data_IF_537604902642
#
_entry.id   IF_537604902642
#
_cell.length_a   1.000
_cell.length_b   1.000
_cell.length_c   1.000
_cell.angle_alpha   90.00
_cell.angle_beta   90.00
_cell.angle_gamma   90.00
#
_symmetry.space_group_name_H-M   'P 1'
#
loop_
_entity.id
_entity.type
_entity.pdbx_description
1 polymer ?
#
# COMPACT_ATOMS: atom_id res chain seq x y z
N UNK A 1 9.52 4.93 -30.87
CA UNK A 1 8.99 5.64 -30.09
C UNK A 1 7.86 5.13 -29.99
N UNK A 2 7.50 3.48 -29.59
CA UNK A 2 6.13 3.09 -28.84
C UNK A 2 5.37 4.12 -27.53
N UNK A 3 4.46 4.67 -27.36
CA UNK A 3 3.93 5.40 -26.48
C UNK A 3 3.03 3.94 -25.81
N UNK A 4 3.78 3.67 -24.86
CA UNK A 4 2.78 2.64 -23.97
C UNK A 4 1.93 3.18 -23.17
N UNK A 5 0.89 3.30 -24.07
CA UNK A 5 -0.60 3.91 -22.86
C UNK A 5 -1.28 2.80 -21.56
N UNK A 6 -0.04 3.12 -20.36
CA UNK A 6 -0.79 2.95 -19.10
C UNK A 6 -2.32 3.30 -19.55
N UNK A 7 -3.18 1.92 -19.40
CA UNK A 7 -4.13 1.87 -19.40
C UNK A 7 -4.93 2.26 -18.19
N UNK A 8 -4.80 3.29 -17.81
CA UNK A 8 -6.02 3.80 -16.41
C UNK A 8 -6.81 3.78 -16.48
N UNK A 9 -7.59 2.46 -16.13
CA UNK A 9 -9.02 2.09 -16.03
C UNK A 9 -9.61 3.75 -15.47
N UNK A 10 -10.74 4.80 -16.01
CA UNK A 10 -11.05 5.73 -15.21
C UNK A 10 -11.62 5.36 -14.64
N UNK A 11 -12.75 3.79 -14.40
CA UNK A 11 -13.14 3.20 -13.52
C UNK A 11 -12.59 2.80 -12.29
N UNK A 12 -11.48 2.49 -12.01
CA UNK A 12 -10.73 2.07 -10.77
C UNK A 12 -10.35 3.60 -10.06
N UNK A 13 -10.38 4.46 -10.70
CA UNK A 13 -10.10 5.89 -9.88
C UNK A 13 -11.71 6.30 -9.49
N UNK A 14 -12.91 5.93 -10.38
CA UNK A 14 -13.82 6.44 -9.68
C UNK A 14 -14.35 5.26 -9.05
N UNK A 15 -13.85 3.94 -8.90
CA UNK A 15 -14.21 3.35 -7.56
C UNK A 15 -14.04 3.82 -6.27
N UNK A 16 -12.86 4.04 -6.45
CA UNK A 16 -11.65 4.62 -5.02
C UNK A 16 -12.50 5.93 -4.79
N UNK A 17 -12.08 7.11 -5.59
CA UNK A 17 -12.11 8.46 -5.41
C UNK A 17 -14.10 8.29 -5.04
N UNK A 18 -14.65 7.64 -5.17
CA UNK A 18 -16.02 7.86 -4.47
C UNK A 18 -16.12 7.32 -3.38
N UNK A 19 -15.21 6.43 -2.72
CA UNK A 19 -15.27 5.62 -1.54
C UNK A 19 -14.57 6.60 -0.35
N UNK A 20 -13.11 7.17 -0.86
CA UNK A 20 -12.91 8.02 -0.41
C UNK A 20 -13.89 9.46 -0.13
N UNK A 21 -14.26 9.91 -0.80
CA UNK A 21 -15.62 10.61 -1.18
C UNK A 21 -16.83 10.64 -0.01
N UNK A 22 -16.88 9.52 -0.12
CA UNK A 22 -17.97 8.62 0.75
C UNK A 22 -17.91 8.42 2.23
N UNK A 23 -16.61 8.14 2.15
CA UNK A 23 -16.39 7.39 4.05
C UNK A 23 -15.26 8.48 4.89
N UNK A 24 -15.38 9.74 4.53
CA UNK A 24 -15.30 10.70 5.05
C UNK A 24 -16.04 11.66 5.70
N UNK A 25 -17.09 11.23 5.58
CA UNK A 25 -18.15 11.76 6.50
C UNK A 25 -18.90 11.13 8.30
N UNK A 26 -17.44 11.10 9.03
CA UNK A 26 -17.48 10.70 9.80
C UNK A 26 -19.09 11.87 11.03
N UNK A 27 -20.12 11.52 10.96
CA UNK A 27 -20.93 12.20 11.67
C UNK A 27 -20.49 12.62 12.75
N UNK A 28 -20.46 13.68 13.21
CA UNK A 28 -20.13 14.17 14.84
C UNK A 28 -20.99 14.08 15.56
N UNK A 29 -21.61 13.11 16.17
CA UNK A 29 -22.43 12.16 17.59
C UNK A 29 -21.67 12.37 18.45
N UNK A 30 -21.37 12.86 19.06
CA UNK A 30 -20.88 12.81 20.52
C UNK A 30 -20.38 14.69 21.10
N UNK A 31 -21.65 14.91 21.34
CA UNK A 31 -21.68 16.32 22.06
C UNK A 31 -20.24 16.71 22.57
N UNK A 32 -19.55 17.70 22.72
CA UNK A 32 -18.43 17.88 23.29
C UNK A 32 -18.58 18.46 24.94
N UNK A 33 -18.25 17.55 25.78
CA UNK A 33 -18.24 17.78 26.97
C UNK A 33 -16.71 17.70 27.38
N UNK A 34 -15.49 17.97 26.89
CA UNK A 34 -14.38 17.89 27.88
C UNK A 34 -13.35 18.72 26.97
N UNK A 35 -13.02 19.59 27.90
CA UNK A 35 -12.21 20.94 27.96
C UNK A 35 -11.10 20.39 26.72
N UNK A 36 -10.79 21.75 25.60
CA UNK A 36 -10.20 21.70 24.38
C UNK A 36 -8.96 21.76 25.20
N UNK A 37 -7.89 20.57 24.76
CA UNK A 37 -7.02 19.73 25.14
C UNK A 37 -6.44 20.37 23.53
N UNK A 38 -5.86 21.42 23.29
CA UNK A 38 -5.39 22.13 22.13
C UNK A 38 -4.37 20.58 21.65
N UNK A 39 -4.48 19.97 20.96
CA UNK A 39 -3.74 18.69 20.53
C UNK A 39 -2.72 19.00 19.79
N UNK A 40 -1.23 19.29 20.69
CA UNK A 40 -0.19 19.92 20.61
C UNK A 40 0.18 19.31 19.26
N UNK A 41 0.44 20.75 18.02
CA UNK A 41 0.61 20.47 16.85
C UNK A 41 1.69 19.66 16.24
N UNK A 42 1.49 18.41 16.08
CA UNK A 42 2.51 17.08 15.59
C UNK A 42 2.65 17.32 14.66
N UNK A 43 3.86 17.49 14.19
CA UNK A 43 4.15 17.54 13.01
C UNK A 43 4.64 16.19 12.73
N UNK A 44 4.19 15.82 11.15
CA UNK A 44 4.60 14.65 11.01
C UNK A 44 5.73 14.77 10.10
N UNK A 45 6.61 13.53 10.00
CA UNK A 45 7.48 13.40 9.49
C UNK A 45 8.38 14.11 8.16
N UNK A 46 6.59 13.26 7.49
CA UNK A 46 6.67 12.84 6.11
C UNK A 46 5.31 13.40 5.95
N UNK A 47 5.16 14.26 4.33
CA UNK A 47 3.88 14.88 3.96
C UNK A 47 3.41 14.09 3.06
N UNK A 48 4.21 12.65 2.42
CA UNK A 48 3.52 12.12 1.35
C UNK A 48 3.84 10.55 1.70
N UNK A 49 2.83 10.04 1.53
CA UNK A 49 3.53 8.07 1.68
C UNK A 49 2.11 7.73 0.77
N UNK A 50 3.24 6.78 0.39
CA UNK A 50 3.24 5.58 -1.01
C UNK A 50 2.45 4.24 -0.30
N UNK A 51 1.18 4.26 -0.02
CA UNK A 51 0.65 3.20 0.66
C UNK A 51 0.21 1.74 -0.18
N UNK A 52 1.85 0.60 -0.24
CA UNK A 52 1.92 -0.33 -0.96
C UNK A 52 1.56 -1.69 0.25
N UNK A 53 1.16 -2.49 -1.02
CA UNK A 53 0.22 -3.90 -0.92
C UNK A 53 0.71 -5.01 -1.82
N UNK A 54 1.72 -5.86 -1.98
CA UNK A 54 1.83 -6.72 -3.25
C UNK A 54 0.92 -8.02 -2.96
N UNK A 55 0.39 -8.63 -3.85
CA UNK A 55 0.21 -10.03 -4.28
C UNK A 55 0.92 -10.65 -4.80
N UNK A 56 1.18 -11.56 -4.64
CA UNK A 56 2.07 -12.61 -5.65
C UNK A 56 1.59 -13.84 -5.25
N UNK A 57 2.28 -14.67 -6.56
CA UNK A 57 2.06 -16.05 -6.62
C UNK A 57 2.44 -17.17 -5.59
N UNK A 58 1.13 -17.77 -5.02
CA UNK A 58 1.08 -18.71 -4.04
C UNK A 58 0.02 -19.58 -3.88
N UNK A 59 0.01 -20.90 -2.71
CA UNK A 59 0.09 -22.23 -3.77
C UNK A 59 -0.19 -22.41 -1.65
N UNK A 60 -1.16 -23.67 -1.65
CA UNK A 60 -2.00 -23.74 -0.10
C UNK A 60 -1.29 -25.49 -0.14
N UNK A 61 -0.31 -26.26 -1.15
CA UNK A 61 0.21 -27.59 -1.09
C UNK A 61 1.69 -27.43 0.42
N UNK A 62 2.25 -28.92 0.13
CA UNK A 62 3.22 -28.99 1.42
C UNK A 62 4.40 -28.39 0.89
N UNK A 63 4.69 -27.94 0.10
CA UNK A 63 5.88 -27.42 -0.63
C UNK A 63 5.16 -25.32 -1.44
N UNK A 64 5.84 -24.60 -0.38
CA UNK A 64 5.62 -23.00 -0.77
C UNK A 64 6.10 -23.28 -2.11
N UNK A 65 4.89 -22.41 -2.88
CA UNK A 65 5.67 -22.40 -4.41
C UNK A 65 6.74 -21.06 -3.96
N UNK A 66 7.83 -21.51 -4.98
CA UNK A 66 9.27 -21.02 -4.74
C UNK A 66 9.61 -20.51 -6.04
N UNK A 67 10.40 -19.55 -6.53
CA UNK A 67 9.82 -18.11 -5.80
C UNK A 67 8.61 -17.55 -5.84
N UNK A 68 8.60 -17.10 -5.43
CA UNK A 68 7.36 -16.29 -4.95
C UNK A 68 6.98 -14.98 -6.16
N UNK A 69 6.13 -14.77 -7.10
CA UNK A 69 6.52 -13.63 -7.95
C UNK A 69 5.05 -12.66 -8.10
N UNK A 70 5.67 -11.02 -7.81
CA UNK A 70 4.84 -10.20 -7.61
C UNK A 70 3.77 -10.60 -9.07
N UNK A 71 1.92 -10.04 -8.54
CA UNK A 71 1.15 -10.33 -9.51
C UNK A 71 -0.21 -9.30 -9.19
N UNK A 72 0.13 -8.59 -8.50
CA UNK A 72 -0.48 -7.09 -8.34
C UNK A 72 0.37 -6.73 -7.86
N UNK A 73 0.78 -5.12 -8.32
CA UNK A 73 1.09 -4.00 -7.92
C UNK A 73 0.22 -2.59 -7.85
N UNK A 74 -0.24 -2.16 -6.51
CA UNK A 74 -1.20 -1.74 -5.78
C UNK A 74 0.11 -0.28 -5.38
N UNK A 75 -0.14 0.73 -5.67
CA UNK A 75 0.18 1.93 -4.71
C UNK A 75 -0.67 3.11 -4.74
N UNK A 76 -1.29 3.58 -3.32
CA UNK A 76 -1.83 4.63 -3.11
C UNK A 76 -1.21 5.94 -2.45
N UNK A 77 -0.91 6.88 -3.46
CA UNK A 77 -0.47 7.89 -2.84
C UNK A 77 -1.13 8.90 -1.97
N UNK A 78 -0.98 9.32 -1.02
CA UNK A 78 -1.68 10.07 0.40
C UNK A 78 -1.08 11.12 0.57
N UNK A 79 -2.16 12.13 0.96
CA UNK A 79 -1.46 13.13 1.59
C UNK A 79 -1.99 13.84 2.63
N UNK A 80 -1.19 14.14 4.15
CA UNK A 80 -1.75 14.12 5.41
C UNK A 80 -2.08 15.77 5.30
N UNK A 81 -3.63 15.83 5.57
CA UNK A 81 -4.06 17.15 5.61
C UNK A 81 -4.46 17.73 7.35
N UNK A 82 -3.14 18.42 7.42
CA UNK A 82 -3.60 18.78 9.07
C UNK A 82 -4.92 19.74 9.70
N UNK A 83 -5.66 20.49 8.66
CA UNK A 83 -6.96 20.98 9.02
C UNK A 83 -7.89 19.77 9.26
N UNK A 84 -7.50 18.86 8.10
CA UNK A 84 -8.92 17.29 8.61
C UNK A 84 -8.16 16.69 9.28
N UNK A 85 -7.24 16.32 9.81
CA UNK A 85 -6.43 15.47 10.67
C UNK A 85 -6.23 14.21 10.13
N UNK A 86 -6.60 13.88 8.60
CA UNK A 86 -6.47 12.56 8.40
C UNK A 86 -5.83 12.81 6.93
N UNK A 87 -5.67 11.79 6.28
CA UNK A 87 -4.91 11.44 5.03
C UNK A 87 -5.77 11.52 3.92
N UNK A 88 -5.46 12.42 2.67
CA UNK A 88 -6.24 12.62 1.17
C UNK A 88 -5.18 11.74 0.28
N UNK A 89 -6.41 11.01 -0.65
CA UNK A 89 -5.67 10.19 -1.79
C UNK A 89 -5.48 11.69 -2.60
N UNK A 90 -4.38 11.58 -2.86
CA UNK A 90 -4.02 12.56 -4.20
C UNK A 90 -3.72 11.16 -5.75
N UNK A 91 -2.83 10.65 -5.63
CA UNK A 91 -2.52 9.47 -6.85
C UNK A 91 -3.60 8.08 -6.66
N UNK A 92 -3.30 7.30 -7.42
CA UNK A 92 -2.95 5.96 -7.91
C UNK A 92 -2.34 5.32 -8.66
N UNK A 93 -1.25 4.22 -8.29
CA UNK A 93 -1.06 3.61 -9.18
C UNK A 93 -1.66 2.27 -9.32
N UNK A 94 -1.58 1.47 -10.42
CA UNK A 94 -1.77 0.17 -9.98
C UNK A 94 -1.91 -0.82 -11.69
N UNK A 95 -1.06 -1.92 -11.43
CA UNK A 95 -0.91 -2.76 -12.16
C UNK A 95 -1.06 -4.07 -11.92
N UNK A 96 -1.94 -5.13 -12.59
CA UNK A 96 -1.37 -6.44 -12.91
C UNK A 96 -0.06 -7.01 -13.25
N UNK A 97 1.09 -8.04 -12.63
CA UNK A 97 2.16 -8.07 -13.73
C UNK A 97 2.12 -9.55 -13.77
N UNK A 98 2.87 -10.24 -14.60
CA UNK A 98 2.77 -10.96 -15.96
C UNK A 98 4.34 -11.48 -14.75
N UNK A 99 3.80 -12.97 -14.28
CA UNK A 99 4.85 -13.96 -13.71
C UNK A 99 5.79 -14.53 -15.21
N UNK A 100 6.76 -14.57 -14.63
CA UNK A 100 8.00 -15.21 -15.81
C UNK A 100 8.35 -16.76 -15.31
N UNK A 101 8.19 -17.18 -14.24
CA UNK A 101 8.77 -18.66 -13.61
C UNK A 101 7.01 -19.30 -13.61
N UNK A 102 6.44 -19.08 -12.49
CA UNK A 102 5.37 -19.64 -12.60
C UNK A 102 4.25 -19.03 -13.16
N UNK A 103 4.06 -19.48 -14.32
CA UNK A 103 3.25 -18.37 -15.52
C UNK A 103 1.89 -18.29 -15.58
N UNK A 104 1.65 -19.79 -14.47
CA UNK A 104 0.09 -20.19 -14.39
C UNK A 104 -0.43 -20.49 -12.94
N UNK A 105 -1.82 -19.37 -12.62
CA UNK A 105 -1.36 -19.60 -11.47
C UNK A 105 -2.66 -20.24 -10.85
N UNK A 106 -1.94 -20.79 -9.76
CA UNK A 106 -2.94 -21.90 -9.07
C UNK A 106 -4.32 -21.25 -8.62
N UNK A 107 -5.13 -22.18 -8.49
CA UNK A 107 -6.56 -22.26 -8.24
C UNK A 107 -6.43 -21.39 -6.75
N UNK A 108 -5.96 -22.13 -5.83
CA UNK A 108 -6.13 -21.29 -4.66
C UNK A 108 -5.42 -19.48 -4.64
N UNK A 109 -4.10 -19.63 -5.34
CA UNK A 109 -3.60 -18.02 -5.44
C UNK A 109 -5.17 -16.94 -6.30
N UNK A 110 -5.83 -17.69 -6.95
CA UNK A 110 -6.78 -16.90 -7.79
C UNK A 110 -8.39 -16.82 -6.91
N UNK A 111 -8.41 -17.87 -5.94
CA UNK A 111 -9.22 -18.04 -5.01
C UNK A 111 -9.16 -16.77 -3.96
N UNK A 112 -8.17 -16.82 -3.50
CA UNK A 112 -7.26 -16.19 -2.64
C UNK A 112 -7.15 -14.71 -2.50
N UNK A 113 -6.73 -14.27 -3.69
CA UNK A 113 -6.11 -13.01 -4.18
C UNK A 113 -7.24 -12.54 -5.10
N UNK A 114 -8.29 -13.17 -5.54
CA UNK A 114 -9.33 -12.49 -7.11
C UNK A 114 -8.24 -12.46 -8.42
N UNK A 115 -7.29 -12.33 -8.44
CA UNK A 115 -6.26 -12.22 -9.69
C UNK A 115 -6.67 -13.27 -10.57
N UNK A 116 -6.93 -13.18 -11.75
CA UNK A 116 -7.32 -14.14 -12.38
C UNK A 116 -5.91 -14.81 -13.65
N UNK A 117 -5.90 -15.51 -13.99
CA UNK A 117 -4.91 -15.67 -15.61
C UNK A 117 -4.86 -14.86 -16.62
N UNK A 118 -6.30 -14.20 -16.83
CA UNK A 118 -6.06 -13.57 -17.91
C UNK A 118 -5.49 -11.85 -17.29
N UNK A 119 -5.76 -11.36 -16.65
CA UNK A 119 -5.11 -10.86 -15.63
C UNK A 119 -3.54 -10.50 -15.86
N UNK A 120 -2.87 -11.47 -15.99
CA UNK A 120 -1.53 -11.95 -15.87
C UNK A 120 -0.70 -12.04 -16.91
N UNK A 121 -1.66 -12.60 -17.81
CA UNK A 121 -1.24 -13.33 -19.18
C UNK A 121 -1.51 -12.02 -20.06
N UNK A 122 -2.31 -11.15 -19.50
CA UNK A 122 -2.17 -9.68 -20.87
C UNK A 122 -1.45 -8.64 -20.23
N UNK A 123 -0.80 -8.53 -18.94
CA UNK A 123 0.13 -8.17 -18.19
C UNK A 123 1.64 -7.71 -19.01
N UNK A 124 2.09 -6.69 -18.13
CA UNK A 124 3.69 -6.53 -18.77
C UNK A 124 4.23 -7.41 -17.40
N UNK A 125 5.44 -7.40 -17.93
CA UNK A 125 6.47 -7.86 -16.55
C UNK A 125 6.93 -7.25 -15.54
N UNK A 126 7.44 -7.81 -14.62
CA UNK A 126 7.84 -6.60 -13.21
C UNK A 126 8.64 -5.71 -13.40
N UNK A 127 9.79 -5.52 -14.29
CA UNK A 127 10.71 -4.81 -14.82
C UNK A 127 10.16 -3.17 -15.61
N UNK A 128 9.28 -3.58 -16.09
CA UNK A 128 8.30 -2.49 -16.81
C UNK A 128 7.43 -1.92 -16.00
N UNK A 129 6.64 -2.86 -15.12
CA UNK A 129 5.72 -2.13 -14.27
C UNK A 129 6.83 -1.38 -12.98
N UNK A 130 7.83 -1.87 -12.95
CA UNK A 130 8.67 -1.27 -11.60
C UNK A 130 9.06 0.10 -12.15
N UNK A 131 9.57 0.33 -13.81
CA UNK A 131 10.28 0.98 -14.03
C UNK A 131 9.07 2.40 -14.23
N UNK A 132 7.54 2.12 -14.54
CA UNK A 132 6.82 3.05 -14.56
C UNK A 132 5.87 3.37 -13.21
N UNK A 133 5.88 2.92 -12.26
CA UNK A 133 6.42 3.37 -10.90
C UNK A 133 7.32 3.62 -10.49
N UNK A 134 8.87 3.50 -10.52
CA UNK A 134 9.79 4.84 -10.29
C UNK A 134 8.94 6.03 -10.80
N UNK A 135 8.92 6.21 -12.32
CA UNK A 135 8.29 7.58 -12.94
C UNK A 135 6.97 8.09 -12.29
N UNK A 136 6.01 7.20 -11.85
CA UNK A 136 5.32 7.34 -11.71
C UNK A 136 5.61 8.49 -9.97
N UNK A 137 6.10 7.64 -8.88
CA UNK A 137 6.85 7.99 -8.15
C UNK A 137 7.50 9.52 -7.83
N UNK A 138 8.36 9.51 -8.87
CA UNK A 138 9.46 10.79 -9.32
C UNK A 138 8.36 12.19 -9.54
N UNK A 139 7.55 11.97 -10.50
CA UNK A 139 6.53 12.80 -11.23
C UNK A 139 5.39 13.53 -9.60
N UNK A 140 5.53 12.88 -8.59
CA UNK A 140 5.25 12.70 -6.97
C UNK A 140 5.91 13.48 -6.20
N UNK A 141 7.81 13.39 -6.65
CA UNK A 141 8.68 13.33 -5.48
C UNK A 141 9.24 14.76 -5.93
N UNK A 142 9.61 15.07 -7.43
CA UNK A 142 10.15 16.23 -7.84
C UNK A 142 10.25 17.86 -7.48
N UNK A 143 9.75 18.14 -6.49
CA UNK A 143 9.04 19.11 -6.32
C UNK A 143 9.98 19.49 -4.86
N UNK A 144 11.35 18.44 -4.65
CA UNK A 144 12.38 19.25 -4.00
C UNK A 144 12.23 19.46 -2.59
N UNK A 145 10.78 19.55 -1.70
CA UNK A 145 10.65 20.21 -0.19
C UNK A 145 9.88 18.97 0.41
N UNK A 146 9.00 18.09 0.21
CA UNK A 146 8.14 17.31 0.51
C UNK A 146 8.67 15.94 0.52
N UNK A 147 9.22 15.73 1.98
CA UNK A 147 9.63 13.75 2.52
C UNK A 147 8.39 13.04 2.19
N UNK A 148 8.65 12.23 1.49
CA UNK A 148 7.95 11.16 1.50
C UNK A 148 8.38 9.45 1.63
N UNK A 149 7.41 8.52 2.24
CA UNK A 149 7.76 7.47 2.65
C UNK A 149 6.74 6.33 2.03
N UNK A 150 7.27 4.69 1.85
CA UNK A 150 6.29 3.82 1.90
C UNK A 150 5.35 3.45 3.11
N UNK A 151 4.43 2.77 3.13
CA UNK A 151 3.54 2.22 4.11
C UNK A 151 3.07 1.04 3.52
N UNK A 152 3.29 -0.09 4.70
CA UNK A 152 2.53 -1.71 4.02
C UNK A 152 2.44 -2.10 5.34
N UNK A 153 1.97 -3.04 5.25
CA UNK A 153 0.99 -3.61 6.47
C UNK A 153 1.72 -5.13 6.62
N UNK A 154 3.52 -5.03 6.99
CA UNK A 154 3.88 -6.23 7.39
C UNK A 154 5.43 -5.65 7.06
N UNK A 155 6.34 -6.53 7.00
CA UNK A 155 7.81 -6.61 6.30
C UNK A 155 7.87 -7.28 5.02
N UNK A 156 6.98 -8.02 4.77
CA UNK A 156 6.86 -9.15 3.88
C UNK A 156 6.66 -8.39 2.69
N UNK A 157 5.94 -7.31 2.08
CA UNK A 157 5.99 -6.91 0.57
C UNK A 157 7.63 -5.90 0.29
N UNK A 158 8.19 -5.27 1.38
CA UNK A 158 9.49 -4.42 0.86
C UNK A 158 10.50 -5.34 1.71
N UNK A 159 10.56 -5.72 2.53
CA UNK A 159 11.49 -7.00 3.20
C UNK A 159 12.00 -8.03 2.41
N UNK A 160 11.23 -8.85 1.71
CA UNK A 160 10.63 -10.02 1.56
C UNK A 160 10.67 -10.06 -0.28
N UNK A 161 9.05 -9.80 -0.43
CA UNK A 161 8.53 -10.18 -1.38
C UNK A 161 9.43 -9.43 -2.93
N UNK A 162 9.84 -7.94 -2.52
CA UNK A 162 10.46 -6.38 -3.38
C UNK A 162 11.64 -7.25 -3.81
N UNK A 163 12.22 -7.71 -2.44
CA UNK A 163 13.78 -7.97 -3.15
C UNK A 163 14.12 -9.32 -3.61
N UNK A 164 12.99 -10.11 -3.49
CA UNK A 164 13.36 -11.67 -4.30
C UNK A 164 12.32 -11.54 -5.67
N UNK A 165 11.76 -10.61 -5.93
CA UNK A 165 11.38 -9.98 -7.10
C UNK A 165 12.63 -9.18 -8.04
N UNK A 166 13.50 -8.71 -7.52
CA UNK A 166 14.13 -7.67 -8.09
C UNK A 166 15.20 -8.84 -8.57
N UNK A 167 15.89 -10.28 -7.45
CA UNK A 167 17.04 -10.83 -7.55
C UNK A 167 16.59 -11.75 -9.42
N UNK A 168 15.32 -11.38 -9.62
CA UNK A 168 14.66 -12.24 -11.30
C UNK A 168 15.60 -11.52 -12.04
N UNK A 169 15.83 -10.00 -11.93
CA UNK A 169 16.03 -9.24 -13.34
C UNK A 169 17.09 -8.22 -12.55
N UNK A 170 17.62 -8.93 -12.54
CA UNK A 170 19.32 -8.07 -12.22
C UNK A 170 19.72 -6.80 -13.41
N UNK A 171 19.80 -7.94 -14.40
CA UNK A 171 20.48 -6.70 -16.01
C UNK A 171 19.60 -5.33 -15.57
N UNK A 172 18.51 -5.05 -15.22
CA UNK A 172 17.20 -4.58 -15.82
C UNK A 172 16.58 -3.50 -13.97
N UNK A 173 17.08 -4.10 -13.07
CA UNK A 173 16.46 -3.36 -12.11
C UNK A 173 17.80 -2.72 -10.78
N UNK A 174 17.81 -2.03 -10.27
CA UNK A 174 18.51 -1.48 -9.42
C UNK A 174 17.36 -0.80 -9.04
N UNK A 175 17.66 -1.07 -7.23
CA UNK A 175 16.55 -0.60 -6.33
C UNK A 175 17.19 0.40 -6.00
N UNK A 176 15.78 1.52 -6.07
CA UNK A 176 16.29 2.82 -5.61
C UNK A 176 16.10 3.36 -3.79
N UNK A 177 16.51 4.00 -3.76
CA UNK A 177 16.92 4.41 -1.89
C UNK A 177 14.98 4.42 -1.38
N UNK A 178 14.42 5.03 -2.37
CA UNK A 178 12.93 5.51 -1.71
C UNK A 178 12.37 3.88 -0.93
N UNK A 179 12.88 3.23 -1.60
CA UNK A 179 12.43 1.47 -1.73
C UNK A 179 12.77 1.13 -0.48
N UNK A 180 13.97 1.46 0.17
CA UNK A 180 14.70 1.34 1.06
C UNK A 180 14.43 1.09 2.87
N UNK A 181 13.50 2.03 2.66
CA UNK A 181 13.04 2.55 3.74
C UNK A 181 11.79 2.98 4.16
N UNK A 182 10.81 2.19 4.84
CA UNK A 182 9.28 1.71 5.35
C UNK A 182 8.35 2.20 6.36
N UNK A 183 7.46 2.41 6.23
CA UNK A 183 6.86 2.24 7.77
C UNK A 183 5.77 0.83 7.61
N UNK A 184 6.09 -0.28 8.38
CA UNK A 184 5.15 -1.29 8.68
C UNK A 184 4.22 -0.62 9.74
N UNK A 185 2.94 -0.64 9.25
CA UNK A 185 1.78 0.36 10.10
C UNK A 185 1.26 -0.73 11.27
N UNK A 186 1.64 -2.40 10.86
CA UNK A 186 1.35 -3.21 12.41
C UNK A 186 2.35 -2.79 13.51
N UNK A 187 3.59 -2.16 12.82
CA UNK A 187 4.15 -1.73 14.52
C UNK A 187 3.63 -0.19 14.82
N UNK A 188 3.21 0.66 14.14
CA UNK A 188 2.72 1.96 14.25
C UNK A 188 1.12 1.33 15.35
N UNK A 189 0.49 0.66 14.76
CA UNK A 189 -0.57 -0.02 15.31
C UNK A 189 -0.11 -0.17 16.62
N UNK A 190 0.89 -1.28 16.86
CA UNK A 190 0.92 -1.62 18.10
C UNK A 190 1.66 -0.68 19.07
N UNK A 191 2.22 0.41 18.62
CA UNK A 191 2.58 1.55 19.46
C UNK A 191 1.61 2.47 20.34
N UNK A 192 0.45 2.35 19.21
CA UNK A 192 -0.62 3.43 19.39
C UNK A 192 -1.44 2.51 20.36
N UNK A 193 -1.95 1.01 19.83
CA UNK A 193 -2.88 0.74 20.32
C UNK A 193 -3.17 -0.46 21.86
N UNK A 194 -1.10 -0.73 21.93
CA UNK A 194 -1.01 -1.48 22.78
C UNK A 194 -1.03 -3.00 22.42
N UNK A 195 -1.44 -3.51 21.45
CA UNK A 195 -0.97 -4.62 21.16
C UNK A 195 -0.46 -4.72 19.31
N UNK A 196 0.28 -5.89 19.34
CA UNK A 196 0.55 -6.28 17.90
C UNK A 196 -0.83 -7.27 17.08
N UNK A 197 -1.05 -6.39 15.85
CA UNK A 197 -2.24 -6.88 14.96
C UNK A 197 -1.62 -8.16 14.46
N UNK A 198 -2.53 -9.05 14.54
CA UNK A 198 -2.49 -10.41 13.14
C UNK A 198 -2.18 -9.81 11.42
N UNK A 199 -3.20 -8.91 11.29
CA UNK A 199 -3.18 -8.66 9.94
C UNK A 199 -4.50 -7.41 9.63
N UNK A 200 -4.34 -6.97 8.32
CA UNK A 200 -5.42 -5.76 7.97
C UNK A 200 -6.96 -5.98 8.96
N UNK A 201 -7.42 -7.32 8.73
CA UNK A 201 -8.42 -7.74 8.86
C UNK A 201 -8.65 -7.74 10.93
N UNK A 202 -7.77 -7.71 10.94
CA UNK A 202 -7.54 -7.57 12.85
C UNK A 202 -7.68 -6.13 13.25
N UNK A 203 -6.69 -5.11 12.88
CA UNK A 203 -6.69 -3.67 12.88
C UNK A 203 -7.69 -3.33 13.08
N UNK A 204 -8.31 -3.27 11.58
CA UNK A 204 -10.05 -3.15 11.20
C UNK A 204 -10.73 -3.26 12.76
N UNK A 205 -10.94 -4.77 12.62
CA UNK A 205 -11.49 -5.14 13.49
C UNK A 205 -11.79 -4.21 15.02
N UNK A 206 -10.21 -4.48 15.43
CA UNK A 206 -9.78 -3.75 17.23
C UNK A 206 -10.06 -1.85 16.86
N UNK A 207 -9.97 -1.54 15.36
CA UNK A 207 -10.53 -0.08 15.60
C UNK A 207 -11.97 0.24 15.11
N UNK A 208 -12.73 -1.02 15.14
CA UNK A 208 -14.51 -0.67 14.52
C UNK A 208 -14.48 0.15 13.51
N UNK A 209 -13.51 -0.60 12.60
CA UNK A 209 -13.77 -0.02 11.19
C UNK A 209 -14.50 -1.11 10.46
N UNK A 210 -15.21 -0.46 9.41
CA UNK A 210 -15.58 -1.48 8.15
C UNK A 210 -14.50 -1.58 7.47
N UNK A 211 -14.41 -3.18 6.68
CA UNK A 211 -13.80 -3.51 6.00
C UNK A 211 -14.33 -2.97 4.19
N UNK A 212 -13.37 -2.18 4.01
CA UNK A 212 -13.24 -2.15 2.56
C UNK A 212 -12.89 -2.77 1.23
N UNK A 213 -13.93 -3.64 0.39
CA UNK A 213 -13.43 -4.76 -0.85
C UNK A 213 -12.96 -5.91 0.06
N UNK A 214 -12.41 -6.57 -0.77
CA UNK A 214 -11.70 -8.38 -0.30
C UNK A 214 -10.48 -7.55 0.09
N UNK A 215 -9.96 -8.85 1.26
CA UNK A 215 -9.12 -8.70 1.88
C UNK A 215 -8.13 -9.83 0.74
N UNK A 216 -6.94 -9.28 0.81
CA UNK A 216 -6.06 -10.18 -0.32
C UNK A 216 -6.11 -9.35 -1.94
N UNK A 217 -6.89 -8.54 -2.01
CA UNK A 217 -6.81 -7.44 -3.34
C UNK A 217 -5.96 -6.49 -2.88
N UNK A 218 -4.76 -5.76 -3.90
CA UNK A 218 -3.78 -5.36 -3.13
C UNK A 218 -4.06 -4.17 -2.83
N UNK A 219 -5.02 -3.61 -4.16
CA UNK A 219 -5.58 -2.65 -3.93
C UNK A 219 -6.43 -1.62 -3.05
N UNK A 220 -7.55 -2.88 -2.67
CA UNK A 220 -8.57 -2.55 -1.34
C UNK A 220 -8.04 -2.92 -0.11
N UNK A 221 -6.73 -3.86 0.17
CA UNK A 221 -5.79 -3.72 0.99
C UNK A 221 -5.05 -2.30 1.80
N UNK A 222 -4.71 -1.83 0.25
CA UNK A 222 -4.26 -0.40 0.60
C UNK A 222 -5.21 0.58 0.84
N UNK A 223 -6.34 0.71 0.68
CA UNK A 223 -7.42 1.29 0.97
C UNK A 223 -7.72 1.18 2.71
N UNK A 224 -7.47 -0.10 2.97
CA UNK A 224 -7.82 -0.31 4.14
C UNK A 224 -6.90 0.10 5.35
N UNK A 225 -5.43 -0.06 4.45
CA UNK A 225 -3.95 0.51 5.49
C UNK A 225 -4.31 2.13 5.70
N UNK A 226 -5.28 3.02 4.36
CA UNK A 226 -5.51 4.05 4.63
C UNK A 226 -6.74 4.40 6.12
N UNK A 227 -7.30 3.43 5.58
CA UNK A 227 -8.55 3.46 6.96
C UNK A 227 -7.97 3.59 8.35
N UNK A 228 -7.06 2.62 8.52
CA UNK A 228 -6.46 2.53 9.96
C UNK A 228 -5.35 3.42 9.75
N UNK A 229 -4.61 4.33 9.04
CA UNK A 229 -3.43 4.77 9.29
C UNK A 229 -4.74 6.80 9.56
N UNK A 230 -5.80 6.60 9.19
CA UNK A 230 -6.60 7.80 9.99
C UNK A 230 -7.13 7.29 11.14
N UNK A 231 -7.16 6.29 11.56
CA UNK A 231 -7.58 5.78 13.03
C UNK A 231 -6.09 5.78 13.66
N UNK A 232 -5.18 5.21 13.62
CA UNK A 232 -3.84 6.08 14.40
C UNK A 232 -3.30 7.48 14.75
N UNK A 233 -3.99 7.88 13.13
CA UNK A 233 -3.74 9.86 13.40
C UNK A 233 -4.94 10.34 14.33
N UNK A 234 -5.78 9.73 14.42
CA UNK A 234 -7.01 10.39 15.38
C UNK A 234 -6.36 10.29 16.88
N UNK A 235 -5.49 9.27 17.08
CA UNK A 235 -5.03 8.68 18.07
C UNK A 235 -3.84 9.43 18.48
N UNK A 236 -3.04 10.48 17.25
CA UNK A 236 -1.61 11.09 17.85
C UNK A 236 -0.66 10.43 17.59
N UNK A 237 -0.62 9.31 16.74
CA UNK A 237 0.46 8.84 16.04
C UNK A 237 1.28 9.38 15.02
N UNK A 238 2.23 9.46 15.44
CA UNK A 238 3.75 10.01 14.41
C UNK A 238 3.82 8.46 13.49
N UNK A 239 4.29 8.90 12.27
CA UNK A 239 3.90 8.49 11.10
C UNK A 239 5.74 8.46 10.89
N UNK A 240 5.70 7.54 11.67
CA UNK A 240 7.97 7.57 11.92
C UNK A 240 8.40 6.36 10.87
N UNK A 241 9.69 6.29 10.35
CA UNK A 241 10.14 5.41 9.91
C UNK A 241 10.32 3.87 10.68
N UNK A 242 9.81 2.44 10.44
CA UNK A 242 10.06 1.76 10.79
C UNK A 242 10.84 0.25 10.71
N UNK A 243 11.73 0.93 9.55
CA UNK A 243 12.10 -0.48 8.61
C UNK A 243 13.15 -0.30 7.62
N UNK A 244 14.17 -0.33 7.39
CA UNK A 244 15.32 0.28 6.79
C UNK A 244 15.56 -1.27 6.22
N UNK A 245 16.15 -1.09 5.07
CA UNK A 245 17.27 -2.36 4.41
C UNK A 245 18.51 -2.06 4.48
N UNK A 246 19.27 -2.17 5.13
CA UNK A 246 20.84 -2.41 5.65
C UNK A 246 21.65 -2.55 4.55
N UNK A 247 21.32 -3.86 3.14
CA UNK A 247 22.10 -4.05 2.26
C UNK A 247 21.70 -4.34 1.16
N UNK A 248 21.53 -4.06 -0.27
CA UNK A 248 20.71 -4.35 -1.28
C UNK A 248 22.05 -4.37 -2.64
#
# INVERSE_FOLDING_TARGET
MMKFNVLFRPQIFHKYNLVFNKTMFIRSTDKPNAKSITRPNMSQPYTKFFVLDFEATCDNGAHLLKPQEIIEFPCILVKFNMAKGGFEVVSIFHSYVKPIIHTVLTEYCTQLTGVTQDMVSNSPPFDDVFFNFCNWHNDHTNMGKEKSIIVTSGNWDIGNMFIEQCKLFPSTIKIPEFMCTWINIKKLFALTMGEYPLGIKSMLKTTNSKQFGNIHSGIDDCVNIITIMNQLSQRGCVFQATNKIISV
#
